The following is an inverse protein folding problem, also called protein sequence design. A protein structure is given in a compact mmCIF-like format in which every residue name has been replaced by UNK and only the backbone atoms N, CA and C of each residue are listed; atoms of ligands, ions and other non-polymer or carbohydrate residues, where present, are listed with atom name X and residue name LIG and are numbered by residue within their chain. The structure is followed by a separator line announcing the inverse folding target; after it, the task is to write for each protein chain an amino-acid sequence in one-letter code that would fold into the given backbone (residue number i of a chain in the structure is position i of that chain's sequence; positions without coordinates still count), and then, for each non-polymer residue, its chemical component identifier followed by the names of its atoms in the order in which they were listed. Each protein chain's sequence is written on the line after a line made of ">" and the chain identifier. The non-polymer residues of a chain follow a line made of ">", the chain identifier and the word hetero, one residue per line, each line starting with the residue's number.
data_IF_857665261528
#
_entry.id   IF_857665261528
#
_cell.length_a   1.000
_cell.length_b   1.000
_cell.length_c   1.000
_cell.angle_alpha   90.00
_cell.angle_beta   90.00
_cell.angle_gamma   90.00
#
_symmetry.space_group_name_H-M   'P 1'
#
loop_
_entity.id
_entity.type
_entity.pdbx_description
1 polymer ?
#
# COMPACT_ATOMS: atom_id res chain seq x y z
N UNK A 1 25.31 13.90 -25.10
CA UNK A 1 23.86 13.40 -25.03
C UNK A 1 23.78 13.27 -23.26
N UNK A 2 23.09 14.18 -22.62
CA UNK A 2 22.89 14.42 -21.45
C UNK A 2 21.15 13.93 -21.08
N UNK A 3 21.41 12.76 -20.13
CA UNK A 3 19.70 12.40 -20.06
C UNK A 3 19.42 13.13 -18.54
N UNK A 4 17.93 13.11 -18.92
CA UNK A 4 17.56 13.91 -17.99
C UNK A 4 16.56 12.63 -17.05
N UNK A 5 16.65 12.83 -15.54
CA UNK A 5 16.47 12.31 -15.03
C UNK A 5 14.84 12.91 -14.09
N UNK A 6 13.61 12.17 -14.81
CA UNK A 6 12.73 12.24 -14.29
C UNK A 6 12.19 11.80 -12.75
N UNK A 7 12.50 11.97 -11.66
CA UNK A 7 11.84 11.49 -10.80
C UNK A 7 10.01 11.42 -10.51
N UNK A 8 9.74 10.20 -10.76
CA UNK A 8 8.54 9.90 -10.01
C UNK A 8 8.18 9.66 -8.80
N UNK A 9 7.75 10.65 -8.14
CA UNK A 9 7.06 10.65 -6.99
C UNK A 9 5.89 9.73 -7.11
N UNK A 10 6.15 8.11 -5.75
CA UNK A 10 4.86 7.73 -5.87
C UNK A 10 4.18 8.15 -4.78
N UNK A 11 2.83 7.97 -5.39
CA UNK A 11 1.52 8.04 -4.69
C UNK A 11 1.45 6.63 -3.68
N UNK A 12 2.02 7.39 -1.89
CA UNK A 12 1.46 6.34 -1.20
C UNK A 12 -0.25 6.62 -0.97
N UNK A 13 -1.12 6.16 -1.60
CA UNK A 13 -2.57 5.54 -1.02
C UNK A 13 -2.92 4.51 -0.69
N UNK A 14 -2.27 4.17 0.79
CA UNK A 14 -2.72 2.89 1.50
C UNK A 14 -3.08 2.97 3.11
N UNK A 15 -3.69 2.72 3.41
CA UNK A 15 -4.53 3.06 4.30
C UNK A 15 -3.73 3.05 5.83
N UNK A 16 -3.31 4.08 6.22
CA UNK A 16 -3.00 4.50 7.69
C UNK A 16 -4.35 4.15 8.32
N UNK A 17 -4.61 2.69 9.19
CA UNK A 17 -6.40 2.59 9.90
C UNK A 17 -5.07 2.49 11.03
N UNK A 18 -5.37 3.76 12.15
CA UNK A 18 -4.90 4.27 13.53
C UNK A 18 -3.73 5.10 13.65
N UNK A 19 -3.31 6.06 12.87
CA UNK A 19 -3.05 7.06 12.93
C UNK A 19 -4.15 8.12 13.13
N UNK A 20 -4.04 8.87 14.66
CA UNK A 20 -4.99 9.83 14.67
C UNK A 20 -4.59 11.21 14.18
N UNK A 21 -5.27 11.85 13.39
CA UNK A 21 -5.20 12.63 12.09
C UNK A 21 -4.38 13.96 12.72
N UNK A 22 -3.00 13.85 12.97
CA UNK A 22 -2.53 14.80 13.83
C UNK A 22 -2.46 16.25 12.66
N UNK A 23 -3.30 16.22 11.70
CA UNK A 23 -3.27 17.41 10.66
C UNK A 23 -3.89 18.27 11.50
N UNK A 24 -4.87 17.85 12.09
CA UNK A 24 -6.17 18.94 13.44
C UNK A 24 -4.81 19.72 13.82
N UNK A 25 -3.84 19.21 14.84
CA UNK A 25 -2.83 20.31 15.60
C UNK A 25 -1.78 21.15 14.67
N UNK A 26 -1.49 20.39 13.36
CA UNK A 26 -0.35 21.22 12.81
C UNK A 26 -0.94 22.12 12.09
N UNK A 27 -2.04 22.46 11.89
CA UNK A 27 -3.00 23.38 10.73
C UNK A 27 -3.65 24.43 11.65
N UNK A 28 -3.34 24.26 12.91
CA UNK A 28 -3.93 25.28 13.35
C UNK A 28 -5.56 25.49 13.44
N UNK A 29 -6.01 27.05 12.80
CA UNK A 29 -7.67 27.24 12.99
C UNK A 29 -8.50 26.07 11.61
N UNK A 30 -7.32 26.04 10.33
CA UNK A 30 -7.63 25.60 9.00
C UNK A 30 -7.66 24.51 9.36
N UNK A 31 -6.96 23.60 10.06
CA UNK A 31 -7.42 21.72 10.82
C UNK A 31 -8.42 21.54 10.91
N UNK A 32 -8.84 22.62 11.93
CA UNK A 32 -10.18 22.62 12.97
C UNK A 32 -11.55 22.62 11.69
N UNK A 33 -11.66 23.36 11.42
CA UNK A 33 -12.28 23.69 10.16
C UNK A 33 -12.63 22.67 8.97
N UNK A 34 -11.89 22.06 8.83
CA UNK A 34 -11.98 20.52 7.96
C UNK A 34 -12.82 19.51 8.50
N UNK A 35 -11.84 19.43 10.39
CA UNK A 35 -12.45 18.13 11.12
C UNK A 35 -14.09 18.53 10.95
N UNK A 36 -14.42 19.33 11.08
CA UNK A 36 -15.58 20.39 10.99
C UNK A 36 -16.53 19.96 10.23
N UNK A 37 -16.33 20.55 9.12
CA UNK A 37 -16.92 19.93 7.53
C UNK A 37 -16.95 18.78 7.46
N UNK A 38 -15.86 17.88 7.51
CA UNK A 38 -15.76 16.15 7.45
C UNK A 38 -16.68 15.63 8.43
N UNK A 39 -17.08 16.53 9.84
CA UNK A 39 -17.82 15.58 10.41
C UNK A 39 -19.38 15.80 10.06
N UNK A 40 -20.00 16.98 9.75
CA UNK A 40 -20.98 17.07 9.59
C UNK A 40 -21.50 16.94 8.18
N UNK A 41 -20.43 16.27 7.50
CA UNK A 41 -20.72 15.35 6.30
C UNK A 41 -20.86 13.82 6.75
N UNK A 42 -20.18 13.91 7.44
CA UNK A 42 -20.54 12.25 7.88
C UNK A 42 -21.43 11.70 8.44
N UNK A 43 -22.01 13.20 9.66
CA UNK A 43 -23.71 13.16 10.32
C UNK A 43 -24.38 13.44 9.36
N UNK A 44 -24.48 13.91 8.08
CA UNK A 44 -25.45 13.84 6.74
C UNK A 44 -25.36 12.63 6.50
N UNK A 45 -24.40 11.98 6.10
CA UNK A 45 -24.19 10.80 5.16
C UNK A 45 -25.12 9.35 6.42
N UNK A 46 -24.66 9.59 7.96
CA UNK A 46 -25.14 8.34 8.77
C UNK A 46 -26.64 8.46 8.75
N UNK A 47 -26.91 9.99 8.96
CA UNK A 47 -28.74 10.25 8.65
C UNK A 47 -29.72 10.07 7.71
N UNK A 48 -29.10 9.97 6.77
CA UNK A 48 -29.76 9.89 5.20
C UNK A 48 -29.59 8.24 5.18
N UNK A 49 -28.37 7.68 5.56
CA UNK A 49 -28.92 6.02 5.97
C UNK A 49 -29.50 5.83 6.96
N UNK A 50 -30.04 6.12 7.95
CA UNK A 50 -30.71 5.76 9.19
C UNK A 50 -32.30 6.24 8.76
N UNK A 51 -32.63 6.69 7.78
CA UNK A 51 -33.77 7.44 7.34
C UNK A 51 -34.34 6.52 6.15
N UNK A 52 -33.31 5.70 5.57
CA UNK A 52 -33.54 4.74 4.26
C UNK A 52 -33.39 3.73 5.48
N UNK A 53 -32.74 3.32 6.34
CA UNK A 53 -33.17 2.07 7.22
C UNK A 53 -34.25 2.26 7.74
N UNK A 54 -35.24 2.64 8.35
CA UNK A 54 -36.10 2.89 8.57
C UNK A 54 -37.77 3.27 7.65
N UNK A 55 -37.51 3.43 6.41
CA UNK A 55 -38.16 3.30 4.95
C UNK A 55 -38.30 1.91 5.05
N UNK A 56 -37.04 0.82 5.11
CA UNK A 56 -37.03 -0.12 4.82
C UNK A 56 -37.60 -1.48 5.87
N UNK A 57 -37.46 -0.93 6.76
CA UNK A 57 -38.42 -1.38 7.87
C UNK A 57 -39.71 -0.72 8.56
N UNK A 58 -40.36 0.04 7.39
CA UNK A 58 -41.78 0.22 7.55
C UNK A 58 -41.89 1.19 8.65
N UNK A 59 -40.96 1.76 9.16
CA UNK A 59 -40.85 2.72 10.22
C UNK A 59 -41.33 4.27 10.01
N UNK A 60 -42.38 5.01 10.59
CA UNK A 60 -42.26 6.33 9.99
C UNK A 60 -41.02 7.26 10.08
N UNK A 61 -40.58 7.85 9.15
CA UNK A 61 -39.27 9.19 8.85
C UNK A 61 -40.11 10.03 8.59
N UNK A 62 -39.63 11.01 9.85
CA UNK A 62 -39.87 12.43 10.04
C UNK A 62 -39.97 13.17 8.90
N UNK A 63 -41.41 13.51 7.69
CA UNK A 63 -41.26 14.41 6.87
C UNK A 63 -40.86 15.89 7.29
N UNK A 64 -40.03 16.00 6.19
CA UNK A 64 -39.01 17.06 6.01
C UNK A 64 -39.32 18.59 5.69
N UNK A 65 -40.59 19.02 6.93
CA UNK A 65 -40.96 20.29 6.88
C UNK A 65 -40.44 20.91 7.86
N UNK A 66 -39.74 21.55 8.19
CA UNK A 66 -39.37 22.86 9.23
C UNK A 66 -38.08 23.42 8.65
N UNK A 67 -37.39 24.36 8.06
CA UNK A 67 -36.89 25.52 8.10
C UNK A 67 -35.06 25.28 8.05
N UNK A 68 -35.07 26.08 6.38
CA UNK A 68 -33.77 26.82 6.11
C UNK A 68 -32.78 26.11 5.20
N UNK A 69 -33.34 26.61 4.09
CA UNK A 69 -32.56 27.14 3.01
C UNK A 69 -30.75 27.36 2.93
N UNK A 70 -29.99 26.41 2.04
CA UNK A 70 -29.15 26.73 1.67
C UNK A 70 -28.78 26.56 0.31
N UNK A 71 -28.79 27.33 -0.17
CA UNK A 71 -28.86 27.50 -2.44
C UNK A 71 -27.44 27.21 -2.47
N UNK A 72 -26.83 26.00 -2.90
CA UNK A 72 -25.70 26.13 -3.54
C UNK A 72 -25.71 25.70 -4.18
N UNK A 73 -25.72 26.16 -6.52
CA UNK A 73 -25.91 25.44 -7.24
C UNK A 73 -24.07 25.78 -7.78
N UNK A 74 -23.78 24.63 -8.07
CA UNK A 74 -22.09 24.99 -8.97
C UNK A 74 -22.34 23.91 -9.75
N UNK A 75 -22.63 24.04 -11.10
CA UNK A 75 -22.38 23.01 -12.44
C UNK A 75 -21.04 22.83 -12.55
N UNK A 76 -20.59 21.96 -12.84
CA UNK A 76 -19.49 21.04 -14.45
C UNK A 76 -19.82 20.23 -14.56
N UNK A 77 -20.37 20.20 -15.93
CA UNK A 77 -20.67 19.03 -17.02
C UNK A 77 -19.06 18.75 -17.57
N UNK A 78 -19.57 17.50 -18.13
CA UNK A 78 -18.01 17.40 -19.09
C UNK A 78 -17.32 16.00 -18.70
N UNK A 79 -17.98 14.84 -18.60
CA UNK A 79 -18.12 13.93 -19.79
C UNK A 79 -16.59 13.85 -20.54
N UNK A 80 -15.81 13.12 -20.51
CA UNK A 80 -15.01 12.78 -21.46
C UNK A 80 -14.72 11.67 -21.64
N UNK A 81 -15.86 10.84 -22.31
CA UNK A 81 -15.67 9.71 -23.16
C UNK A 81 -14.18 9.86 -24.09
N UNK A 82 -13.55 8.50 -22.92
CA UNK A 82 -12.21 8.06 -23.87
C UNK A 82 -11.41 7.12 -22.70
N UNK A 83 -11.40 5.52 -22.90
CA UNK A 83 -10.64 4.84 -23.15
C UNK A 83 -11.78 2.97 -22.93
N UNK A 84 -11.72 2.90 -24.46
CA UNK A 84 -12.07 1.31 -24.71
C UNK A 84 -10.56 1.11 -25.55
N UNK A 85 -10.38 -0.21 -25.61
CA UNK A 85 -9.68 -0.81 -26.47
C UNK A 85 -8.01 -0.82 -25.71
N UNK A 86 -7.84 -2.12 -24.65
CA UNK A 86 -6.57 -3.43 -25.24
C UNK A 86 -7.56 -4.32 -25.40
N UNK A 87 -7.93 -4.96 -26.03
CA UNK A 87 -7.99 -6.37 -26.86
C UNK A 87 -6.45 -7.07 -26.67
N UNK A 88 -6.44 -8.10 -25.76
CA UNK A 88 -5.40 -8.37 -26.29
C UNK A 88 -6.43 -10.21 -26.37
N UNK A 89 -6.44 -10.68 -27.72
CA UNK A 89 -6.39 -11.69 -27.99
C UNK A 89 -5.07 -12.81 -27.73
N UNK A 90 -5.35 -13.70 -26.88
CA UNK A 90 -4.76 -15.25 -26.45
C UNK A 90 -5.83 -16.25 -26.25
N UNK A 91 -5.62 -16.78 -27.18
CA UNK A 91 -6.08 -18.41 -27.51
C UNK A 91 -5.15 -19.06 -26.71
N UNK A 92 -5.88 -19.65 -25.49
CA UNK A 92 -5.23 -21.33 -24.53
C UNK A 92 -6.47 -22.01 -23.83
N UNK A 93 -7.25 -22.40 -24.68
CA UNK A 93 -8.63 -23.66 -23.78
C UNK A 93 -7.51 -24.98 -23.15
N UNK A 94 -7.17 -24.24 -21.64
CA UNK A 94 -6.99 -25.31 -20.77
C UNK A 94 -7.64 -24.97 -20.11
N UNK A 95 -9.04 -26.21 -20.29
CA UNK A 95 -10.55 -26.06 -19.24
C UNK A 95 -9.89 -26.70 -17.87
N UNK A 96 -9.16 -25.76 -16.78
CA UNK A 96 -9.15 -25.56 -15.60
C UNK A 96 -10.87 -25.45 -15.23
N UNK A 97 -11.69 -26.14 -14.41
CA UNK A 97 -13.00 -25.40 -13.80
C UNK A 97 -11.99 -24.18 -13.11
N UNK A 98 -12.69 -23.09 -13.34
CA UNK A 98 -12.47 -21.62 -12.47
C UNK A 98 -12.58 -21.74 -10.87
N UNK A 99 -11.88 -21.33 -10.08
CA UNK A 99 -12.31 -21.43 -8.36
C UNK A 99 -13.02 -20.87 -8.64
N UNK A 100 -13.64 -21.26 -7.20
CA UNK A 100 -15.01 -20.72 -6.52
C UNK A 100 -14.61 -19.12 -6.48
N UNK A 101 -13.57 -18.71 -6.35
CA UNK A 101 -12.72 -17.16 -5.98
C UNK A 101 -12.82 -16.31 -7.26
N UNK A 102 -12.67 -17.28 -8.05
CA UNK A 102 -12.49 -16.23 -9.57
C UNK A 102 -14.27 -16.05 -10.04
N UNK A 103 -15.13 -17.35 -10.23
CA UNK A 103 -16.24 -17.03 -10.23
C UNK A 103 -16.78 -15.82 -9.82
N UNK A 104 -16.76 -15.76 -8.53
CA UNK A 104 -16.97 -14.82 -7.13
C UNK A 104 -16.36 -13.48 -8.29
N UNK A 105 -14.91 -13.15 -8.37
CA UNK A 105 -14.79 -11.92 -9.00
C UNK A 105 -14.89 -11.79 -10.08
N UNK A 106 -15.47 -12.61 -11.06
CA UNK A 106 -16.09 -12.09 -12.58
C UNK A 106 -17.58 -11.49 -12.37
N UNK A 107 -18.40 -12.17 -11.12
CA UNK A 107 -19.32 -11.42 -10.78
C UNK A 107 -19.74 -10.37 -10.62
N UNK A 108 -18.24 -9.48 -9.28
CA UNK A 108 -17.74 -8.64 -8.92
C UNK A 108 -17.92 -7.63 -10.41
N UNK A 109 -17.26 -8.13 -11.06
CA UNK A 109 -16.70 -7.19 -12.22
C UNK A 109 -17.70 -6.54 -13.19
N UNK A 110 -18.87 -7.78 -13.37
CA UNK A 110 -19.92 -7.74 -14.44
C UNK A 110 -20.78 -6.60 -13.38
N UNK A 111 -20.73 -6.66 -12.19
CA UNK A 111 -21.99 -5.87 -11.00
C UNK A 111 -23.23 -6.06 -11.06
N UNK A 112 -22.69 -7.86 -10.94
CA UNK A 112 -23.31 -8.61 -10.74
C UNK A 112 -24.28 -8.80 -9.16
N UNK A 113 -25.04 -8.54 -8.35
CA UNK A 113 -25.39 -8.79 -6.88
C UNK A 113 -24.75 -9.85 -6.00
N UNK A 114 -23.96 -9.73 -5.10
CA UNK A 114 -23.24 -11.20 -4.61
C UNK A 114 -24.48 -11.48 -3.25
N UNK A 115 -24.29 -12.86 -3.56
CA UNK A 115 -24.85 -13.77 -2.14
C UNK A 115 -23.64 -13.26 -0.75
N UNK A 116 -24.44 -13.65 0.32
CA UNK A 116 -23.92 -13.17 1.69
C UNK A 116 -22.86 -14.03 1.80
N UNK A 117 -22.79 -15.63 1.05
CA UNK A 117 -21.83 -16.54 1.25
C UNK A 117 -20.76 -16.19 0.84
N UNK A 118 -21.03 -15.52 -0.83
CA UNK A 118 -19.85 -15.24 -1.51
C UNK A 118 -19.02 -14.26 -1.16
N UNK A 119 -19.51 -13.17 -0.54
CA UNK A 119 -19.32 -12.08 0.14
C UNK A 119 -18.45 -12.29 1.42
N UNK A 120 -18.62 -13.62 2.11
CA UNK A 120 -17.27 -14.08 3.41
C UNK A 120 -16.60 -14.69 2.26
N UNK A 121 -16.46 -15.39 1.90
CA UNK A 121 -15.17 -15.94 1.34
C UNK A 121 -14.63 -14.83 0.45
N UNK A 122 -15.02 -14.04 -0.49
CA UNK A 122 -14.43 -12.70 -0.89
C UNK A 122 -13.65 -11.88 0.21
N UNK A 123 -14.14 -11.73 1.31
CA UNK A 123 -13.57 -11.21 2.64
C UNK A 123 -12.16 -12.44 3.09
N UNK A 124 -12.66 -13.20 3.33
CA UNK A 124 -11.18 -14.35 3.44
C UNK A 124 -10.18 -14.54 2.65
N UNK A 125 -10.46 -14.40 1.41
CA UNK A 125 -8.98 -14.60 0.33
C UNK A 125 -8.67 -12.74 0.27
N UNK A 126 -9.45 -12.31 0.22
CA UNK A 126 -9.02 -10.93 0.92
C UNK A 126 -7.93 -10.69 2.11
N UNK A 127 -7.93 -11.01 2.79
CA UNK A 127 -7.52 -11.27 4.42
C UNK A 127 -6.15 -12.27 3.91
N UNK A 128 -6.35 -13.52 3.54
CA UNK A 128 -5.46 -14.39 3.46
C UNK A 128 -4.63 -13.72 2.30
N UNK A 129 -4.71 -13.10 1.30
CA UNK A 129 -4.02 -12.52 0.17
C UNK A 129 -2.92 -11.25 1.07
N UNK A 130 -3.20 -10.88 1.98
CA UNK A 130 -2.86 -9.37 2.55
C UNK A 130 -1.77 -10.22 3.48
N UNK A 131 -2.23 -11.29 4.71
CA UNK A 131 -1.11 -11.97 5.08
C UNK A 131 -0.15 -12.63 4.38
N UNK A 132 -0.45 -13.25 2.89
CA UNK A 132 0.50 -13.81 2.48
C UNK A 132 1.37 -13.35 1.41
N UNK A 133 1.10 -11.52 1.07
CA UNK A 133 1.71 -10.15 1.03
C UNK A 133 2.74 -9.90 1.98
N UNK A 134 2.17 -10.02 2.83
CA UNK A 134 2.94 -9.62 4.54
C UNK A 134 3.90 -10.35 5.11
N UNK A 135 3.69 -11.47 4.60
CA UNK A 135 5.11 -12.93 4.83
C UNK A 135 6.15 -13.12 3.45
N UNK A 136 5.60 -12.39 2.51
CA UNK A 136 6.47 -12.77 1.09
C UNK A 136 7.45 -11.53 1.37
N UNK A 137 6.92 -10.50 1.81
CA UNK A 137 7.48 -8.90 1.74
C UNK A 137 8.68 -9.27 3.03
N UNK A 138 8.72 -10.16 4.42
CA UNK A 138 9.20 -10.48 4.88
C UNK A 138 10.64 -11.27 4.44
N UNK A 139 10.25 -12.55 3.79
CA UNK A 139 10.90 -13.57 2.99
C UNK A 139 11.88 -12.91 2.24
N UNK A 140 11.39 -11.72 1.25
CA UNK A 140 12.21 -11.23 0.75
C UNK A 140 13.44 -10.14 1.19
N UNK A 141 12.86 -9.64 1.83
CA UNK A 141 13.81 -8.99 2.56
C UNK A 141 14.82 -9.59 3.04
N UNK A 142 14.26 -10.84 3.95
CA UNK A 142 15.92 -11.75 4.40
C UNK A 142 16.56 -12.24 3.42
N UNK A 143 15.81 -12.73 2.14
CA UNK A 143 16.62 -12.76 1.16
C UNK A 143 17.66 -12.14 1.15
N UNK A 144 16.89 -10.41 0.78
CA UNK A 144 17.69 -9.88 0.02
C UNK A 144 19.34 -9.11 0.95
N UNK A 145 18.90 -9.51 2.10
CA UNK A 145 19.91 -9.38 3.06
C UNK A 145 21.04 -10.44 3.03
N UNK A 146 20.27 -11.61 3.02
CA UNK A 146 21.39 -12.65 2.83
C UNK A 146 22.33 -12.95 1.74
N UNK A 147 21.52 -12.47 0.54
CA UNK A 147 22.30 -12.55 -0.71
C UNK A 147 23.41 -10.91 -0.79
N UNK A 148 22.89 -9.95 -0.21
CA UNK A 148 23.92 -8.63 0.08
C UNK A 148 25.23 -9.17 1.12
N UNK A 149 24.85 -9.88 2.17
CA UNK A 149 25.78 -10.37 3.02
C UNK A 149 26.53 -11.46 2.49
N UNK A 150 26.01 -12.25 2.11
CA UNK A 150 27.27 -13.14 0.95
C UNK A 150 27.78 -12.45 -0.19
N UNK A 151 27.67 -11.41 -0.60
CA UNK A 151 28.14 -10.27 -1.48
C UNK A 151 29.17 -10.05 -1.22
N UNK A 152 28.34 -9.04 0.07
CA UNK A 152 29.66 -8.31 0.96
C UNK A 152 31.06 -9.23 1.52
N UNK A 153 30.64 -10.22 1.98
CA UNK A 153 31.68 -11.78 2.34
C UNK A 153 32.82 -12.10 1.24
N UNK A 154 31.78 -12.42 0.51
CA UNK A 154 32.84 -12.50 -1.27
C UNK A 154 33.88 -11.17 -1.43
N UNK A 155 33.11 -9.79 -1.44
CA UNK A 155 34.49 -8.83 -1.56
C UNK A 155 35.35 -8.68 -0.60
N UNK A 156 34.73 -9.01 0.53
CA UNK A 156 35.73 -8.53 1.92
C UNK A 156 37.14 -10.27 2.20
N UNK A 157 36.74 -11.14 1.31
CA UNK A 157 37.27 -12.24 1.31
C UNK A 157 38.35 -12.05 0.21
N UNK A 158 38.09 -11.49 -1.24
CA UNK A 158 39.06 -11.27 -2.49
C UNK A 158 40.01 -9.81 -1.64
N UNK A 159 39.46 -8.73 -1.32
CA UNK A 159 40.49 -7.99 -0.64
C UNK A 159 41.15 -8.62 0.61
N UNK A 160 40.72 -9.16 1.42
CA UNK A 160 41.72 -10.13 2.31
C UNK A 160 43.12 -10.93 1.94
N UNK A 161 42.58 -11.32 0.62
CA UNK A 161 42.89 -12.14 -0.24
C UNK A 161 44.29 -11.43 -1.05
N UNK A 162 44.15 -10.20 -1.40
CA UNK A 162 45.39 -9.75 -2.43
C UNK A 162 46.07 -9.25 -2.03
N UNK A 163 47.19 -9.18 -2.39
CA UNK A 163 48.71 -8.64 -2.53
C UNK A 163 48.85 -7.54 -2.91
N UNK A 164 49.74 -6.69 -3.04
CA UNK A 164 50.55 -5.46 -3.71
C UNK A 164 51.56 -6.23 -4.25
N UNK A 165 52.46 -5.54 -5.24
CA UNK A 165 53.07 -5.66 -6.52
C UNK A 165 54.20 -6.50 -5.85
N UNK A 166 54.85 -5.96 -4.61
CA UNK A 166 55.59 -6.18 -3.53
C UNK A 166 55.03 -7.73 -2.52
N UNK A 167 54.34 -8.14 -2.70
CA UNK A 167 53.04 -9.18 -1.96
C UNK A 167 52.86 -8.89 -0.53
N UNK A 168 53.03 -8.03 -0.11
CA UNK A 168 52.65 -7.24 1.00
C UNK A 168 51.23 -7.06 0.93
N UNK A 169 50.02 -7.25 2.46
CA UNK A 169 48.80 -7.33 2.21
C UNK A 169 48.09 -6.27 1.98
N UNK A 170 46.75 -6.15 1.37
CA UNK A 170 46.49 -4.70 1.05
C UNK A 170 46.29 -3.93 2.57
N UNK A 171 45.99 -2.69 2.06
CA UNK A 171 46.22 -2.02 3.39
C UNK A 171 44.76 -2.37 4.35
N UNK A 172 44.04 -2.36 4.26
CA UNK A 172 42.76 -3.21 5.14
C UNK A 172 42.96 -4.11 5.79
N UNK A 173 43.16 -5.21 4.87
CA UNK A 173 43.87 -6.27 6.24
C UNK A 173 45.29 -5.88 6.99
N UNK A 174 46.06 -5.48 6.08
CA UNK A 174 47.16 -4.99 7.00
C UNK A 174 46.83 -4.20 8.36
N UNK A 175 46.16 -3.66 8.00
CA UNK A 175 45.69 -2.46 9.70
C UNK A 175 45.28 -3.50 10.76
N UNK A 176 43.98 -4.35 10.09
CA UNK A 176 43.58 -5.65 11.36
C UNK A 176 44.71 -6.54 11.78
N UNK A 177 45.76 -6.50 11.19
CA UNK A 177 46.68 -7.18 11.52
C UNK A 177 47.66 -6.48 12.40
N UNK A 178 47.99 -5.42 12.49
CA UNK A 178 48.13 -4.32 13.07
C UNK A 178 47.74 -3.94 14.22
N UNK A 179 46.59 -3.71 14.07
CA UNK A 179 45.65 -3.26 15.29
C UNK A 179 45.59 -4.52 16.24
N UNK A 180 45.28 -6.22 15.54
CA UNK A 180 45.42 -7.09 16.61
C UNK A 180 46.72 -7.44 17.36
N UNK A 181 47.88 -7.08 16.61
CA UNK A 181 49.45 -7.22 17.58
C UNK A 181 49.48 -5.74 18.74
N UNK A 182 48.48 -4.71 18.36
CA UNK A 182 48.38 -3.64 19.34
C UNK A 182 47.60 -4.31 20.55
N UNK A 183 46.60 -4.65 19.83
CA UNK A 183 45.83 -5.01 21.13
C UNK A 183 46.69 -5.91 22.06
N UNK A 184 47.39 -7.12 21.53
CA UNK A 184 48.25 -8.32 22.39
C UNK A 184 49.07 -8.08 22.46
N UNK A 185 49.92 -7.23 22.46
CA UNK A 185 50.80 -6.43 22.92
C UNK A 185 50.66 -4.97 24.27
N UNK A 186 49.34 -4.86 24.04
CA UNK A 186 48.56 -4.51 25.55
C UNK A 186 48.52 -5.10 26.80
N UNK A 187 47.95 -6.10 26.31
CA UNK A 187 47.16 -7.05 27.30
C UNK A 187 48.61 -8.05 28.01
N UNK A 188 49.60 -7.99 27.58
CA UNK A 188 50.70 -8.18 27.92
C UNK A 188 51.63 -7.02 28.47
#
# INVERSE_FOLDING_TARGET
>A
MSGNTKRFGGNNRGGFRGKKDTRKYTQGKQGKTDEIRRALTHRARVRKNYFKLLEREGMDVPSKDDDNDDNINDNNEKIDSELNKISDDDNTHNSKPLSEIDIIKNKVKKHEPLSFQERIALKKNRRENDKERKMNKTREKLENMRQSNVKRQRQTERIQNTKTRKGQPLMGPRINNLLEKIKQNKNN
#
